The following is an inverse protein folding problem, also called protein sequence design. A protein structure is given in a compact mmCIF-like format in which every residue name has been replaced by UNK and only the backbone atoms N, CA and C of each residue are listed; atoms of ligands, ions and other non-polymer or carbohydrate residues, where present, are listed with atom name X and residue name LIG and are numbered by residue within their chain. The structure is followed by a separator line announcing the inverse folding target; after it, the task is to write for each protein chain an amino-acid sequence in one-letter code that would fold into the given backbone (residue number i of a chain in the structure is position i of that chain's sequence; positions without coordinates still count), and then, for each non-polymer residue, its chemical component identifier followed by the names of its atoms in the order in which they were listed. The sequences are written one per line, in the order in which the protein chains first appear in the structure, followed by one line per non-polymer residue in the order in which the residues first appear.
data_IF_073421648293
#
_entry.id   IF_073421648293
#
_cell.length_a   1.000
_cell.length_b   1.000
_cell.length_c   1.000
_cell.angle_alpha   90.00
_cell.angle_beta   90.00
_cell.angle_gamma   90.00
#
_symmetry.space_group_name_H-M   'P 1'
#
loop_
_entity.id
_entity.type
_entity.pdbx_description
1 polymer ?
#
# COMPACT_ATOMS: atom_id res chain seq x y z
N UNK A 1 38.40 11.42 48.13
CA UNK A 1 37.63 10.26 46.81
C UNK A 1 36.85 11.21 46.32
N UNK A 2 37.32 11.63 45.23
CA UNK A 2 37.31 11.06 43.54
C UNK A 2 36.20 11.39 42.93
N UNK A 3 35.48 12.65 42.80
CA UNK A 3 35.01 13.34 41.75
C UNK A 3 35.88 12.71 40.14
N UNK A 4 35.28 11.88 39.29
CA UNK A 4 35.76 11.82 37.75
C UNK A 4 35.51 12.81 36.85
N UNK A 5 36.11 13.65 36.53
CA UNK A 5 36.32 14.87 35.54
C UNK A 5 35.99 14.10 34.41
N UNK A 6 35.63 14.57 33.20
CA UNK A 6 35.46 13.95 31.66
C UNK A 6 36.98 14.75 31.56
N UNK A 7 37.39 13.79 30.44
CA UNK A 7 38.55 14.87 29.73
C UNK A 7 38.44 14.43 28.64
N UNK A 8 38.22 15.54 27.48
CA UNK A 8 38.79 15.95 26.34
C UNK A 8 38.26 17.58 25.97
N UNK A 9 39.33 18.29 25.84
CA UNK A 9 39.97 19.26 25.25
C UNK A 9 39.44 19.76 23.93
N UNK A 10 38.95 21.39 23.35
CA UNK A 10 38.45 21.63 22.46
C UNK A 10 39.98 21.92 21.71
N UNK A 11 40.08 21.86 20.33
CA UNK A 11 41.16 22.39 19.55
C UNK A 11 41.32 23.84 19.04
N UNK A 12 42.39 24.36 18.70
CA UNK A 12 42.66 25.52 18.70
C UNK A 12 41.87 26.51 17.23
N UNK A 13 41.84 27.57 17.25
CA UNK A 13 41.73 28.28 15.62
C UNK A 13 42.73 28.18 14.95
N UNK A 14 42.51 28.05 13.26
CA UNK A 14 43.06 28.97 12.44
C UNK A 14 44.46 27.75 11.73
N UNK A 15 43.60 27.76 10.51
CA UNK A 15 44.39 28.12 8.98
C UNK A 15 43.32 28.58 7.86
N UNK A 16 44.01 29.18 7.15
CA UNK A 16 43.53 30.33 5.97
C UNK A 16 43.34 29.78 5.20
N UNK A 17 41.64 30.46 4.45
CA UNK A 17 41.31 29.80 3.35
C UNK A 17 41.96 30.88 2.79
N UNK A 18 42.69 30.09 1.32
CA UNK A 18 43.42 31.02 0.42
C UNK A 18 42.11 31.12 -0.35
N UNK A 19 42.02 32.77 -0.97
CA UNK A 19 41.67 33.81 -2.23
C UNK A 19 41.49 32.77 -3.67
N UNK A 20 40.98 32.23 -4.21
CA UNK A 20 40.54 31.28 -5.64
C UNK A 20 40.38 33.12 -5.89
N UNK A 21 40.76 33.51 -7.28
CA UNK A 21 40.12 34.86 -7.75
C UNK A 21 39.68 34.90 -8.74
N UNK A 22 38.02 36.02 -9.12
CA UNK A 22 37.79 35.89 -9.82
C UNK A 22 38.23 36.26 -10.88
N UNK A 23 38.28 35.65 -12.23
CA UNK A 23 38.53 36.77 -13.32
C UNK A 23 37.08 36.70 -14.16
N UNK A 24 37.30 38.07 -14.89
CA UNK A 24 36.20 38.56 -15.48
C UNK A 24 35.96 38.44 -17.18
N UNK A 25 34.94 38.21 -17.72
CA UNK A 25 34.63 38.36 -19.06
C UNK A 25 35.88 38.98 -20.07
N UNK A 26 36.15 39.08 -21.29
CA UNK A 26 35.39 39.11 -22.31
C UNK A 26 35.61 38.17 -23.72
N UNK A 27 34.96 37.87 -25.23
CA UNK A 27 36.10 37.51 -26.02
C UNK A 27 35.57 36.39 -26.68
N UNK A 28 35.37 36.58 -28.10
CA UNK A 28 33.91 36.00 -29.42
C UNK A 28 34.44 35.07 -30.17
N UNK A 29 33.82 34.60 -30.30
CA UNK A 29 34.11 32.88 -31.34
C UNK A 29 32.87 33.32 -32.52
N UNK A 30 33.15 33.28 -33.66
CA UNK A 30 32.18 33.82 -34.66
C UNK A 30 31.72 32.51 -35.38
N UNK A 31 30.33 32.25 -35.85
CA UNK A 31 29.27 31.41 -36.74
C UNK A 31 30.09 30.59 -37.65
N UNK A 32 29.91 29.47 -37.66
CA UNK A 32 29.49 28.42 -39.27
C UNK A 32 28.07 27.96 -39.27
N UNK A 33 27.32 28.53 -40.24
CA UNK A 33 25.79 27.26 -40.16
C UNK A 33 26.14 26.49 -41.35
N UNK A 34 25.51 25.33 -40.74
CA UNK A 34 25.04 24.47 -42.07
C UNK A 34 23.59 24.74 -42.19
N UNK A 35 23.60 24.70 -43.34
CA UNK A 35 22.10 24.80 -43.95
C UNK A 35 21.25 23.63 -44.03
N UNK A 36 20.20 23.60 -42.63
CA UNK A 36 19.41 23.18 -42.89
C UNK A 36 17.88 23.12 -44.01
N UNK A 37 17.76 21.95 -44.59
CA UNK A 37 16.57 21.62 -45.26
C UNK A 37 15.62 21.52 -44.59
N UNK A 38 14.08 22.17 -45.03
CA UNK A 38 12.85 22.35 -44.33
C UNK A 38 12.12 20.40 -44.90
N UNK A 39 12.31 19.62 -44.01
CA UNK A 39 11.55 18.86 -43.81
C UNK A 39 10.74 18.51 -43.36
N UNK A 40 9.60 18.50 -42.94
CA UNK A 40 8.97 18.64 -42.29
C UNK A 40 9.02 16.40 -41.61
N UNK A 41 8.84 16.09 -40.56
CA UNK A 41 8.63 14.94 -40.30
C UNK A 41 7.17 14.73 -40.36
N UNK A 42 6.71 13.72 -40.90
CA UNK A 42 5.16 12.78 -41.25
C UNK A 42 5.00 12.59 -39.66
N UNK A 43 3.65 12.77 -39.53
CA UNK A 43 2.99 12.62 -37.95
C UNK A 43 2.77 10.77 -38.03
N UNK A 44 2.96 9.98 -36.99
CA UNK A 44 2.69 9.05 -37.29
C UNK A 44 1.08 8.65 -37.29
N UNK A 45 0.42 7.76 -38.16
CA UNK A 45 -0.74 7.72 -38.15
C UNK A 45 -1.28 6.60 -37.08
N UNK A 46 -2.10 7.14 -36.14
CA UNK A 46 -2.70 6.08 -34.54
C UNK A 46 -3.35 5.37 -35.75
N UNK A 47 -2.96 4.16 -35.96
CA UNK A 47 -4.12 3.11 -36.09
C UNK A 47 -4.65 2.77 -34.34
N UNK A 48 -5.95 3.47 -35.08
CA UNK A 48 -7.06 3.51 -33.83
C UNK A 48 -7.77 1.96 -33.76
N UNK A 49 -6.96 0.95 -33.31
CA UNK A 49 -7.62 -0.29 -32.64
C UNK A 49 -8.28 0.49 -32.01
N UNK A 50 -9.94 -0.01 -31.83
CA UNK A 50 -10.81 0.24 -30.83
C UNK A 50 -10.13 -1.26 -29.78
N UNK A 51 -9.66 -0.71 -28.96
CA UNK A 51 -10.09 -2.01 -28.12
C UNK A 51 -11.44 -1.90 -27.69
N UNK A 52 -11.93 -3.23 -27.88
CA UNK A 52 -13.35 -3.35 -27.30
C UNK A 52 -12.96 -2.98 -25.63
N UNK A 53 -13.62 -2.00 -25.08
CA UNK A 53 -13.69 -2.09 -23.31
C UNK A 53 -14.90 -3.41 -23.28
N UNK A 54 -14.10 -4.11 -22.50
CA UNK A 54 -14.35 -5.04 -22.22
C UNK A 54 -15.24 -4.49 -20.43
N UNK A 55 -16.55 -4.60 -21.00
CA UNK A 55 -17.05 -3.71 -19.97
C UNK A 55 -17.50 -4.92 -18.75
N UNK A 56 -17.00 -4.75 -17.49
CA UNK A 56 -16.98 -5.52 -16.62
C UNK A 56 -19.01 -5.69 -16.12
N UNK A 57 -18.95 -7.37 -15.92
CA UNK A 57 -19.90 -7.92 -15.74
C UNK A 57 -20.82 -6.70 -14.26
N UNK A 58 -22.33 -7.14 -14.53
CA UNK A 58 -23.19 -6.19 -13.43
C UNK A 58 -22.68 -7.08 -11.89
N UNK A 59 -22.71 -8.28 -12.42
CA UNK A 59 -22.12 -9.24 -11.09
C UNK A 59 -21.07 -9.45 -10.74
N UNK A 60 -20.00 -8.72 -11.45
CA UNK A 60 -18.58 -8.58 -10.77
C UNK A 60 -18.59 -7.26 -10.39
N UNK A 61 -19.08 -6.02 -11.09
CA UNK A 61 -19.14 -5.01 -10.23
C UNK A 61 -19.91 -5.28 -8.78
N UNK A 62 -21.05 -6.42 -8.75
CA UNK A 62 -21.77 -5.89 -7.58
C UNK A 62 -20.70 -7.00 -6.51
N UNK A 63 -20.09 -7.36 -6.62
CA UNK A 63 -18.56 -8.31 -5.97
C UNK A 63 -17.52 -7.11 -5.65
N UNK A 64 -17.34 -6.24 -6.78
CA UNK A 64 -16.49 -5.22 -5.99
C UNK A 64 -16.76 -4.12 -5.31
N UNK A 65 -18.30 -4.10 -5.31
CA UNK A 65 -18.60 -3.17 -4.67
C UNK A 65 -19.08 -3.34 -2.93
N UNK A 66 -19.47 -4.41 -2.57
CA UNK A 66 -19.67 -5.03 -1.73
C UNK A 66 -18.49 -5.24 -0.88
N UNK A 67 -17.03 -6.14 -1.59
CA UNK A 67 -16.00 -5.86 -0.49
C UNK A 67 -15.05 -4.78 -0.57
N UNK A 68 -15.15 -3.76 -1.46
CA UNK A 68 -14.62 -2.39 -0.64
C UNK A 68 -15.91 -1.77 -0.14
N UNK A 69 -16.81 -2.00 0.41
CA UNK A 69 -18.08 -1.33 1.39
C UNK A 69 -17.99 -2.06 2.53
N UNK A 70 -17.56 -3.66 2.54
CA UNK A 70 -17.23 -4.00 3.93
C UNK A 70 -15.97 -3.57 4.32
N UNK A 71 -15.10 -3.28 4.14
CA UNK A 71 -13.72 -2.39 4.46
C UNK A 71 -13.96 -1.31 4.90
N UNK A 72 -15.26 -0.39 3.95
CA UNK A 72 -15.51 0.88 4.36
C UNK A 72 -16.27 1.25 5.58
N UNK A 73 -16.86 0.27 5.82
CA UNK A 73 -17.98 -0.05 7.12
C UNK A 73 -17.33 -0.41 8.29
N UNK A 74 -16.69 -1.59 7.74
CA UNK A 74 -15.79 -2.33 8.76
C UNK A 74 -14.51 -0.72 9.67
N UNK A 75 -13.67 -0.50 8.69
CA UNK A 75 -12.74 0.73 9.09
C UNK A 75 -13.81 2.23 9.79
N UNK A 76 -14.76 2.23 9.36
CA UNK A 76 -16.01 3.14 9.97
C UNK A 76 -15.88 2.99 11.62
N UNK A 77 -16.39 1.80 11.58
CA UNK A 77 -16.78 1.11 12.90
C UNK A 77 -15.22 0.79 13.82
N UNK A 78 -14.23 0.37 13.31
CA UNK A 78 -12.75 0.47 14.20
C UNK A 78 -12.86 2.01 14.60
N UNK A 79 -13.07 3.02 13.74
CA UNK A 79 -12.80 4.46 14.07
C UNK A 79 -13.64 4.56 15.40
N UNK A 80 -14.83 4.52 15.56
CA UNK A 80 -16.01 4.29 16.14
C UNK A 80 -15.31 3.68 18.03
N UNK A 81 -14.77 2.39 17.50
CA UNK A 81 -14.56 1.92 18.73
C UNK A 81 -13.15 2.44 19.42
N UNK A 82 -12.44 2.91 18.39
CA UNK A 82 -11.22 3.95 18.59
C UNK A 82 -11.71 5.07 19.56
N UNK A 83 -12.36 5.67 19.29
CA UNK A 83 -12.88 7.25 19.39
C UNK A 83 -13.62 6.93 21.42
N UNK A 84 -14.34 5.57 21.62
CA UNK A 84 -14.41 4.82 22.71
C UNK A 84 -13.72 4.70 23.41
N UNK A 85 -12.19 4.23 23.05
CA UNK A 85 -11.33 3.68 23.79
C UNK A 85 -10.85 1.95 24.12
N UNK A 86 -11.40 1.62 23.19
CA UNK A 86 -11.86 0.13 23.28
C UNK A 86 -11.19 -0.56 22.66
N UNK A 87 -10.18 0.22 21.15
CA UNK A 87 -8.56 -0.01 20.55
C UNK A 87 -7.71 0.44 21.11
N UNK A 88 -6.55 -0.20 21.91
CA UNK A 88 -5.34 0.21 22.35
C UNK A 88 -4.39 0.52 21.72
N UNK A 89 -3.61 1.67 21.54
CA UNK A 89 -2.56 1.92 20.64
C UNK A 89 -3.00 2.84 19.67
N UNK A 90 -1.93 2.28 18.32
CA UNK A 90 -2.38 3.16 17.08
C UNK A 90 -3.79 2.40 16.10
N UNK A 91 -4.14 3.20 15.96
CA UNK A 91 -5.12 2.59 14.65
C UNK A 91 -4.82 3.03 13.71
N UNK A 92 -4.90 2.36 12.14
CA UNK A 92 -4.28 3.00 10.90
C UNK A 92 -5.99 2.35 10.03
N UNK A 93 -6.46 3.50 9.82
CA UNK A 93 -7.59 3.47 8.70
C UNK A 93 -7.13 3.48 7.54
N UNK A 94 -7.87 2.31 6.61
CA UNK A 94 -7.70 1.94 5.12
C UNK A 94 -8.66 2.88 4.09
N UNK A 95 -9.28 3.28 4.94
CA UNK A 95 -10.38 4.40 4.26
C UNK A 95 -9.94 5.31 3.13
N UNK A 96 -10.67 4.68 2.21
CA UNK A 96 -9.68 5.84 0.84
C UNK A 96 -9.03 4.87 -0.30
N UNK A 97 -8.71 3.62 0.28
CA UNK A 97 -7.37 3.02 -0.98
C UNK A 97 -8.26 1.56 -0.78
N UNK A 98 -9.54 1.69 -0.84
CA UNK A 98 -10.18 -0.27 -0.57
C UNK A 98 -10.26 -0.72 -2.21
N UNK A 99 -10.04 0.12 -3.13
CA UNK A 99 -10.27 -0.48 -4.71
C UNK A 99 -8.60 -1.16 -4.86
N UNK A 100 -7.79 -0.60 -4.49
CA UNK A 100 -5.90 -0.86 -4.74
C UNK A 100 -6.40 -2.59 -3.89
N UNK A 101 -6.88 -2.89 -2.38
CA UNK A 101 -6.55 -4.34 -2.13
C UNK A 101 -7.70 -5.17 -2.70
N UNK A 102 -8.55 -4.39 -3.01
CA UNK A 102 -9.80 -5.41 -3.76
C UNK A 102 -9.64 -5.71 -5.23
N UNK A 103 -9.17 -4.28 -5.95
CA UNK A 103 -8.80 -5.25 -7.32
C UNK A 103 -7.60 -6.06 -7.39
N UNK A 104 -6.67 -5.60 -6.37
CA UNK A 104 -5.18 -7.07 -6.45
C UNK A 104 -5.74 -8.06 -6.14
N UNK A 105 -6.88 -7.94 -5.39
CA UNK A 105 -7.16 -9.74 -4.92
C UNK A 105 -8.08 -10.28 -5.92
N UNK A 106 -8.69 -9.72 -6.74
CA UNK A 106 -9.60 -10.43 -7.53
C UNK A 106 -8.54 -11.08 -8.47
N UNK A 107 -6.58 -10.40 -8.97
CA UNK A 107 -6.10 -11.10 -10.06
C UNK A 107 -5.46 -12.37 -9.13
N UNK A 108 -5.31 -12.62 -7.39
CA UNK A 108 -4.49 -13.48 -6.85
C UNK A 108 -5.19 -14.74 -6.80
N UNK A 109 -4.29 -15.77 -6.85
CA UNK A 109 -4.28 -16.81 -6.70
C UNK A 109 -4.64 -18.01 -5.69
N UNK A 110 -4.50 -18.92 -5.22
CA UNK A 110 -4.91 -19.25 -3.83
C UNK A 110 -3.45 -19.85 -3.28
N UNK A 111 -2.22 -19.94 -4.30
CA UNK A 111 -0.97 -20.30 -3.82
C UNK A 111 0.20 -18.76 -3.49
N UNK A 112 -1.15 -17.41 -4.10
CA UNK A 112 0.21 -16.43 -4.12
C UNK A 112 0.36 -15.56 -2.07
N UNK A 113 1.07 -15.26 -1.70
CA UNK A 113 1.04 -14.91 -0.40
C UNK A 113 0.85 -12.99 -0.66
N UNK A 114 0.49 -12.41 0.45
CA UNK A 114 0.31 -10.80 0.65
C UNK A 114 1.07 -10.64 1.93
N UNK A 115 1.56 -9.54 2.35
CA UNK A 115 2.61 -8.76 2.62
C UNK A 115 2.48 -7.32 2.86
N UNK A 116 2.11 -6.80 3.85
CA UNK A 116 2.30 -5.49 4.11
C UNK A 116 2.37 -4.79 4.94
N UNK A 117 2.79 -3.37 5.30
CA UNK A 117 2.78 -2.51 6.52
C UNK A 117 1.64 -2.66 7.24
N UNK A 118 1.61 -1.70 8.42
CA UNK A 118 0.78 -1.62 9.33
C UNK A 118 -0.66 -1.07 9.27
N UNK A 119 -0.90 -1.01 7.79
CA UNK A 119 -2.53 -0.25 7.51
C UNK A 119 -3.21 -1.30 6.47
N UNK A 120 -3.38 -2.54 7.27
CA UNK A 120 -3.47 -3.86 7.03
C UNK A 120 -4.80 -4.42 7.13
N UNK A 121 -5.97 -3.63 7.99
CA UNK A 121 -7.46 -4.07 8.22
C UNK A 121 -8.00 -4.70 6.90
N UNK A 122 -8.12 -3.65 6.09
CA UNK A 122 -8.57 -3.72 4.44
C UNK A 122 -8.36 -4.87 3.72
N UNK A 123 -6.36 -5.20 3.95
CA UNK A 123 -5.58 -6.16 3.39
C UNK A 123 -6.34 -7.94 4.02
N UNK A 124 -6.48 -7.84 5.12
CA UNK A 124 -6.98 -9.28 5.88
C UNK A 124 -8.64 -9.30 5.25
N UNK A 125 -9.53 -8.59 5.45
CA UNK A 125 -10.48 -8.43 4.41
C UNK A 125 -10.61 -9.04 3.37
N UNK A 126 -9.95 -8.70 2.24
CA UNK A 126 -9.91 -8.98 1.10
C UNK A 126 -9.03 -9.93 1.01
N UNK A 127 -8.43 -10.50 1.68
CA UNK A 127 -7.64 -12.00 2.07
C UNK A 127 -8.75 -13.22 2.60
N UNK A 128 -9.74 -12.75 2.87
CA UNK A 128 -10.72 -13.79 3.45
C UNK A 128 -10.70 -13.92 5.14
N UNK A 129 -10.01 -13.10 5.38
CA UNK A 129 -10.04 -12.98 6.92
C UNK A 129 -11.50 -12.52 7.33
N UNK A 130 -12.24 -13.60 8.38
CA UNK A 130 -13.43 -12.97 9.00
C UNK A 130 -13.06 -11.70 10.02
N UNK A 131 -14.50 -11.05 9.61
CA UNK A 131 -14.54 -9.49 10.63
C UNK A 131 -14.07 -9.52 11.46
N UNK A 132 -15.16 -10.65 12.55
CA UNK A 132 -15.14 -11.19 14.09
C UNK A 132 -13.61 -11.14 14.34
N UNK A 133 -12.67 -11.63 13.42
CA UNK A 133 -11.24 -12.06 14.05
C UNK A 133 -10.30 -11.21 14.05
N UNK A 134 -10.85 -10.29 12.80
CA UNK A 134 -10.00 -8.89 12.45
C UNK A 134 -10.20 -8.27 13.91
N UNK A 135 -11.71 -7.76 14.10
CA UNK A 135 -12.31 -6.78 15.13
C UNK A 135 -11.66 -7.14 16.40
N UNK A 136 -11.84 -8.65 16.70
CA UNK A 136 -11.56 -8.65 17.83
C UNK A 136 -9.65 -8.79 18.43
N UNK A 137 -9.17 -8.90 17.35
CA UNK A 137 -7.75 -8.36 17.22
C UNK A 137 -7.26 -6.93 17.74
N UNK A 138 -7.99 -6.02 16.53
CA UNK A 138 -8.17 -4.44 16.87
C UNK A 138 -8.57 -4.39 18.61
N UNK A 139 -9.72 -4.67 19.05
CA UNK A 139 -9.67 -4.71 20.38
C UNK A 139 -9.21 -5.50 21.70
N UNK A 140 -8.47 -6.06 21.18
CA UNK A 140 -7.23 -6.66 21.93
C UNK A 140 -7.83 -7.93 22.74
N UNK A 141 -8.59 -8.80 22.23
CA UNK A 141 -9.51 -9.93 22.55
C UNK A 141 -8.86 -11.48 21.92
N UNK A 142 -8.94 -12.45 23.51
CA UNK A 142 -8.66 -13.35 22.43
C UNK A 142 -8.68 -14.00 21.63
N UNK A 143 -9.79 -14.01 21.14
CA UNK A 143 -10.70 -14.39 20.02
C UNK A 143 -9.65 -13.50 18.55
N UNK A 144 -9.18 -12.84 18.41
CA UNK A 144 -8.14 -12.29 17.43
C UNK A 144 -7.37 -13.26 17.12
N UNK A 145 -6.47 -13.08 15.75
CA UNK A 145 -5.53 -13.34 15.00
C UNK A 145 -5.07 -14.12 15.41
N UNK A 146 -3.99 -12.96 16.33
CA UNK A 146 -3.04 -13.05 17.11
C UNK A 146 -3.37 -13.05 18.30
N UNK A 147 -4.17 -13.75 18.54
CA UNK A 147 -5.06 -13.47 19.71
C UNK A 147 -5.06 -12.26 21.26
N UNK A 148 -5.29 -11.61 20.14
CA UNK A 148 -5.04 -10.05 21.05
C UNK A 148 -3.63 -9.55 21.17
N UNK A 149 -2.28 -10.10 21.08
CA UNK A 149 -1.26 -9.93 21.36
C UNK A 149 -0.80 -8.74 20.32
N UNK A 150 -1.00 -8.96 18.76
CA UNK A 150 -0.60 -7.59 17.89
C UNK A 150 -1.66 -6.40 17.43
N UNK A 151 -2.83 -6.40 18.46
CA UNK A 151 -3.53 -5.14 17.60
C UNK A 151 -3.32 -5.29 16.38
N UNK A 152 -3.98 -3.48 16.22
CA UNK A 152 -3.97 -2.93 15.14
C UNK A 152 -2.81 -3.12 13.60
N UNK A 153 -1.59 -3.36 14.32
CA UNK A 153 -0.51 -2.84 13.56
C UNK A 153 0.02 -4.53 13.30
N UNK A 154 -0.11 -5.77 13.86
CA UNK A 154 0.75 -7.10 13.85
C UNK A 154 -0.54 -8.15 13.71
N UNK A 155 -0.70 -8.43 12.27
CA UNK A 155 -1.80 -9.41 12.02
C UNK A 155 -1.52 -10.35 11.22
N UNK A 156 -1.63 -11.71 11.89
CA UNK A 156 -1.34 -12.48 10.80
C UNK A 156 -2.06 -13.68 10.01
N UNK A 157 -2.04 -14.28 9.22
CA UNK A 157 -2.71 -15.65 8.71
C UNK A 157 -1.70 -16.84 7.48
N UNK A 158 -1.38 -17.42 7.89
CA UNK A 158 -0.74 -18.75 7.29
C UNK A 158 -1.24 -19.21 6.15
N UNK A 159 -2.47 -19.52 6.67
CA UNK A 159 -3.72 -20.09 6.04
C UNK A 159 -4.62 -19.37 4.97
N UNK A 160 -4.56 -18.53 5.06
CA UNK A 160 -4.63 -17.12 4.01
C UNK A 160 -3.52 -16.47 3.36
N UNK A 161 -2.24 -17.07 3.61
CA UNK A 161 -1.29 -16.71 2.92
C UNK A 161 -1.06 -15.06 3.20
N UNK A 162 -1.47 -14.36 4.32
CA UNK A 162 -1.41 -13.32 4.61
C UNK A 162 -0.14 -13.07 5.94
N UNK A 163 0.74 -11.95 5.40
CA UNK A 163 1.86 -11.47 6.51
C UNK A 163 1.96 -10.48 6.65
N UNK A 164 0.95 -9.56 7.51
CA UNK A 164 0.68 -8.40 7.30
C UNK A 164 0.95 -8.03 8.52
N UNK A 165 0.81 -6.41 8.70
CA UNK A 165 0.94 -6.12 10.24
C UNK A 165 2.08 -5.67 10.63
N UNK A 166 3.42 -4.84 9.75
CA UNK A 166 4.89 -4.62 9.69
C UNK A 166 4.88 -3.42 10.54
N UNK A 167 4.93 -3.05 11.55
CA UNK A 167 5.09 -1.75 12.29
C UNK A 167 6.12 -0.88 12.05
N UNK A 168 7.49 -1.42 11.88
CA UNK A 168 8.99 -1.25 10.97
C UNK A 168 8.67 -0.78 9.72
N UNK A 169 8.55 0.55 9.64
CA UNK A 169 8.21 1.12 7.65
C UNK A 169 9.36 0.46 6.81
N UNK A 170 8.88 -0.07 5.90
CA UNK A 170 9.62 -0.64 4.66
C UNK A 170 10.59 -2.17 4.86
N UNK A 171 10.41 -2.52 6.39
CA UNK A 171 10.60 -3.73 7.15
C UNK A 171 9.80 -5.09 5.82
N UNK A 172 9.01 -4.78 5.97
CA UNK A 172 8.15 -6.37 5.20
C UNK A 172 8.24 -6.19 3.68
N UNK A 173 9.14 -5.58 3.18
CA UNK A 173 10.03 -5.34 1.47
C UNK A 173 10.76 -6.48 1.49
N UNK A 174 11.84 -6.85 2.53
CA UNK A 174 12.98 -7.68 2.42
C UNK A 174 12.26 -9.42 2.77
N UNK A 175 11.20 -9.13 3.94
CA UNK A 175 10.73 -10.20 3.97
C UNK A 175 9.77 -10.74 2.78
N UNK A 176 8.98 -9.91 3.04
CA UNK A 176 8.00 -9.91 1.08
C UNK A 176 8.93 -11.08 -0.15
N UNK A 177 10.01 -10.02 -0.27
CA UNK A 177 11.57 -11.36 -0.88
C UNK A 177 11.62 -12.56 -0.69
N UNK A 178 11.55 -12.35 1.01
CA UNK A 178 11.86 -14.43 1.44
C UNK A 178 10.45 -14.78 0.81
N UNK A 179 9.42 -14.71 0.94
CA UNK A 179 8.51 -15.25 0.47
C UNK A 179 7.90 -15.55 -1.18
N UNK A 180 8.73 -14.53 -1.57
CA UNK A 180 8.85 -14.40 -3.45
C UNK A 180 9.77 -15.70 -3.92
N UNK A 181 11.24 -15.84 -2.67
CA UNK A 181 12.06 -16.56 -2.83
C UNK A 181 11.60 -18.06 -2.72
N UNK A 182 10.91 -17.86 -1.67
CA UNK A 182 10.25 -19.16 -1.28
C UNK A 182 8.99 -19.92 -1.67
N UNK A 183 8.17 -19.19 -3.02
CA UNK A 183 7.62 -19.84 -4.08
C UNK A 183 8.55 -20.23 -4.95
N UNK A 184 9.52 -19.75 -5.36
CA UNK A 184 10.79 -20.03 -6.41
C UNK A 184 11.18 -21.35 -6.23
N UNK A 185 11.76 -21.09 -5.04
CA UNK A 185 12.27 -22.94 -4.84
C UNK A 185 11.76 -23.68 -4.48
N UNK A 186 9.97 -23.73 -4.03
CA UNK A 186 9.12 -24.34 -4.11
C UNK A 186 8.53 -25.26 -5.53
N UNK A 187 8.80 -23.78 -6.16
CA UNK A 187 8.27 -24.33 -7.38
C UNK A 187 6.54 -24.41 -7.60
N UNK A 188 5.50 -23.63 -6.50
CA UNK A 188 3.95 -23.79 -6.58
C UNK A 188 3.91 -22.60 -6.99
N UNK A 189 4.49 -21.89 -7.98
CA UNK A 189 4.18 -20.63 -9.22
C UNK A 189 3.17 -19.57 -8.12
N UNK A 190 3.51 -19.61 -7.09
CA UNK A 190 3.07 -18.36 -6.36
C UNK A 190 3.54 -17.11 -6.75
N UNK A 191 3.33 -15.95 -6.49
CA UNK A 191 3.72 -14.77 -6.19
C UNK A 191 3.91 -14.18 -4.94
N UNK A 192 4.57 -13.11 -4.56
CA UNK A 192 4.39 -12.71 -3.36
C UNK A 192 4.13 -11.22 -4.12
N UNK A 193 3.08 -10.66 -3.39
CA UNK A 193 2.19 -9.01 -3.69
C UNK A 193 2.82 -8.30 -2.14
N UNK A 194 3.34 -7.26 -2.58
CA UNK A 194 4.67 -6.73 -1.67
C UNK A 194 4.30 -5.47 -1.23
N UNK A 195 2.77 -4.98 -0.65
CA UNK A 195 2.63 -3.62 -0.42
C UNK A 195 3.15 -2.94 0.03
N UNK A 196 3.67 -1.43 0.30
CA UNK A 196 4.35 -0.54 1.06
C UNK A 196 3.24 0.78 0.27
N UNK A 197 3.69 1.90 1.56
CA UNK A 197 3.43 3.06 1.20
C UNK A 197 4.33 3.72 0.80
N UNK A 198 3.87 5.14 0.13
CA UNK A 198 4.78 5.86 -0.73
C UNK A 198 5.80 6.64 0.54
N UNK A 199 6.09 6.94 1.57
CA UNK A 199 7.04 7.40 2.58
C UNK A 199 8.12 5.82 2.71
N UNK A 200 7.37 4.49 2.66
CA UNK A 200 7.89 3.13 2.92
C UNK A 200 9.29 3.13 1.83
N UNK A 201 9.15 3.77 0.33
CA UNK A 201 10.03 3.27 -0.63
C UNK A 201 11.19 4.13 -0.77
N UNK A 202 11.65 4.85 0.23
CA UNK A 202 12.61 5.76 0.96
C UNK A 202 13.55 5.28 1.54
N UNK A 203 13.18 3.95 2.29
CA UNK A 203 14.18 3.14 3.33
C UNK A 203 15.08 2.36 2.20
N UNK A 204 16.55 2.18 2.60
CA UNK A 204 17.74 1.75 2.22
C UNK A 204 17.48 -0.07 1.77
N UNK A 205 16.65 -0.52 2.82
CA UNK A 205 16.27 -1.88 2.68
C UNK A 205 15.87 -2.18 1.29
N UNK A 206 14.41 -1.42 0.95
CA UNK A 206 13.67 -1.31 -0.08
C UNK A 206 14.77 -1.69 -1.86
N UNK A 207 15.43 -0.61 -1.41
CA UNK A 207 16.63 -0.31 -2.39
C UNK A 207 17.29 -1.97 -2.66
N UNK A 208 17.86 -2.80 -1.43
CA UNK A 208 18.58 -3.85 -1.68
C UNK A 208 17.54 -4.86 -1.87
N UNK A 209 15.97 -4.47 -1.52
CA UNK A 209 14.89 -5.52 -1.78
C UNK A 209 14.93 -5.75 -3.51
N UNK A 210 14.88 -4.62 -4.03
CA UNK A 210 14.64 -4.50 -5.51
C UNK A 210 16.17 -5.50 -6.31
N UNK A 211 17.07 -4.61 -6.32
CA UNK A 211 18.01 -5.05 -6.72
C UNK A 211 18.54 -7.14 -6.11
N UNK A 212 18.35 -7.66 -5.13
CA UNK A 212 17.98 -9.17 -4.78
C UNK A 212 17.03 -9.72 -5.64
N UNK A 213 15.66 -8.99 -6.03
CA UNK A 213 14.54 -9.42 -6.60
C UNK A 213 14.45 -9.57 -7.53
N UNK A 214 15.64 -8.34 -8.33
CA UNK A 214 16.14 -8.76 -10.03
C UNK A 214 16.93 -9.28 -10.06
N UNK A 215 17.83 -9.45 -9.61
CA UNK A 215 19.27 -10.62 -9.51
C UNK A 215 18.89 -11.85 -9.74
N UNK A 216 18.05 -12.48 -8.59
CA UNK A 216 17.09 -13.10 -8.63
C UNK A 216 15.87 -14.09 -9.36
N UNK A 217 15.61 -13.00 -9.96
CA UNK A 217 14.33 -13.22 -11.09
C UNK A 217 12.95 -13.43 -9.88
N UNK A 218 13.01 -13.11 -8.90
CA UNK A 218 11.77 -13.31 -7.66
C UNK A 218 10.67 -13.16 -8.23
N UNK A 219 9.66 -14.53 -8.45
CA UNK A 219 8.46 -14.08 -8.43
C UNK A 219 7.67 -12.67 -7.42
N UNK A 220 8.09 -11.65 -7.68
CA UNK A 220 7.58 -10.82 -6.64
C UNK A 220 6.43 -9.98 -7.40
N UNK A 221 5.83 -8.84 -6.81
CA UNK A 221 4.90 -7.70 -7.34
C UNK A 221 4.73 -6.39 -6.35
N UNK A 222 5.60 -5.38 -6.48
CA UNK A 222 5.90 -4.53 -5.11
C UNK A 222 4.60 -3.67 -5.62
N UNK A 223 3.58 -3.31 -4.68
CA UNK A 223 2.68 -2.77 -4.93
C UNK A 223 2.57 -1.27 -3.88
N UNK A 224 3.12 -0.19 -4.51
CA UNK A 224 3.11 1.08 -4.11
C UNK A 224 1.95 1.79 -3.84
N UNK A 225 1.63 1.78 -2.50
CA UNK A 225 0.17 2.47 -1.83
C UNK A 225 0.59 4.03 -2.35
N UNK A 226 0.71 5.00 -3.28
CA UNK A 226 0.55 6.35 -3.07
C UNK A 226 -0.56 6.84 -2.63
N UNK A 227 -0.61 7.42 -1.36
CA UNK A 227 -1.36 8.05 -0.86
C UNK A 227 -1.58 9.29 -0.93
N UNK A 228 -0.01 9.94 -1.03
CA UNK A 228 0.19 11.18 -1.49
C UNK A 228 0.89 11.57 -0.16
N UNK A 229 1.09 10.93 1.10
CA UNK A 229 1.88 11.38 2.42
C UNK A 229 2.28 10.39 3.62
N UNK A 230 3.74 10.18 3.33
CA UNK A 230 4.36 9.87 4.28
C UNK A 230 3.93 10.41 6.05
N UNK A 231 3.13 9.75 6.73
CA UNK A 231 2.49 10.01 7.81
C UNK A 231 1.97 11.91 7.41
N UNK A 232 2.73 12.82 7.74
CA UNK A 232 2.42 14.52 7.24
C UNK A 232 3.51 15.19 6.32
N UNK A 233 4.32 14.11 5.86
CA UNK A 233 5.60 14.57 4.73
C UNK A 233 4.86 13.98 3.24
N UNK A 234 4.63 15.33 2.38
CA UNK A 234 3.74 15.18 1.27
C UNK A 234 5.36 14.11 0.36
N UNK A 235 4.94 13.38 -0.77
CA UNK A 235 5.20 12.63 -2.46
C UNK A 235 6.36 13.83 -2.55
N UNK A 236 6.45 14.79 -3.10
CA UNK A 236 6.96 15.72 -3.44
C UNK A 236 7.99 16.48 -2.19
N UNK A 237 8.03 16.17 -1.47
CA UNK A 237 8.84 16.84 -0.05
C UNK A 237 9.99 15.78 0.19
N UNK A 238 9.51 14.29 -0.13
CA UNK A 238 10.31 13.24 0.78
C UNK A 238 11.11 12.28 -0.64
N UNK A 239 10.59 12.81 -2.13
CA UNK A 239 11.00 12.39 -3.53
C UNK A 239 11.77 12.93 -4.30
N UNK A 240 13.28 13.00 -4.80
CA UNK A 240 13.51 13.90 -5.75
C UNK A 240 12.90 13.07 -7.18
N UNK A 241 12.61 11.70 -7.25
CA UNK A 241 11.59 11.10 -8.46
C UNK A 241 10.35 11.09 -7.77
N UNK A 242 9.45 11.40 -8.43
CA UNK A 242 8.05 11.44 -7.70
C UNK A 242 7.24 9.91 -8.49
N UNK A 243 7.88 9.87 -9.59
CA UNK A 243 7.02 8.50 -10.20
C UNK A 243 7.98 7.60 -9.81
N UNK A 244 7.34 6.98 -8.20
CA UNK A 244 7.59 5.55 -7.58
C UNK A 244 7.93 4.44 -8.14
N UNK A 245 6.82 4.21 -9.29
CA UNK A 245 6.94 2.87 -10.25
C UNK A 245 8.21 2.53 -10.99
N UNK A 246 9.39 3.96 -11.11
CA UNK A 246 10.43 4.37 -11.87
C UNK A 246 11.44 3.64 -10.73
N UNK A 247 10.90 3.70 -9.89
CA UNK A 247 12.30 3.13 -8.88
C UNK A 247 12.90 2.06 -8.95
N UNK A 248 12.57 0.67 -9.72
CA UNK A 248 13.18 -0.20 -10.11
C UNK A 248 14.11 -0.08 -11.73
N UNK A 249 14.24 0.91 -11.92
CA UNK A 249 14.23 1.03 -13.24
C UNK A 249 15.90 0.78 -13.59
N UNK A 250 16.23 1.38 -12.03
CA UNK A 250 18.30 1.18 -12.15
C UNK A 250 18.33 -0.31 -12.09
N UNK A 251 17.52 -1.42 -11.91
CA UNK A 251 17.84 -2.49 -11.34
C UNK A 251 16.97 -3.70 -12.67
N UNK A 252 16.55 -3.22 -13.59
CA UNK A 252 15.60 -3.49 -14.78
C UNK A 252 14.58 -4.08 -14.75
N UNK A 253 14.31 -3.51 -13.69
CA UNK A 253 12.59 -4.16 -13.02
C UNK A 253 11.28 -3.29 -13.94
N UNK A 254 10.42 -3.56 -14.23
CA UNK A 254 9.11 -2.79 -15.17
C UNK A 254 8.30 -2.25 -13.96
N UNK A 255 7.71 -0.99 -14.20
CA UNK A 255 6.71 -0.37 -13.82
C UNK A 255 5.61 0.19 -13.93
N UNK A 256 4.16 0.00 -13.38
CA UNK A 256 3.35 0.98 -13.56
C UNK A 256 2.65 1.51 -13.03
N UNK A 257 1.99 2.66 -13.47
CA UNK A 257 1.73 3.47 -12.90
C UNK A 257 0.02 3.29 -12.95
N UNK A 258 -0.94 3.14 -11.84
CA UNK A 258 -2.29 2.54 -11.98
C UNK A 258 -3.21 3.71 -11.44
N UNK A 259 -4.21 4.02 -11.99
CA UNK A 259 -5.35 5.06 -11.09
C UNK A 259 -5.96 3.47 -9.76
N UNK A 260 -4.91 4.20 -8.62
CA UNK A 260 -5.87 3.49 -7.62
C UNK A 260 -6.82 3.79 -7.20
N UNK A 261 -8.11 4.42 -7.30
CA UNK A 261 -9.10 4.86 -7.45
C UNK A 261 -9.93 3.82 -8.21
N UNK A 262 -9.91 3.01 -9.28
CA UNK A 262 -10.52 2.61 -9.63
C UNK A 262 -10.33 1.13 -9.90
N UNK A 263 -11.20 0.40 -9.07
CA UNK A 263 -10.83 -1.26 -9.11
C UNK A 263 -10.84 -1.96 -10.25
N UNK A 264 -11.47 -1.24 -11.37
CA UNK A 264 -11.25 -2.35 -13.03
C UNK A 264 -9.85 -1.81 -13.43
N UNK A 265 -9.04 -0.67 -13.30
CA UNK A 265 -7.55 -0.46 -13.83
C UNK A 265 -6.72 -1.05 -13.01
N UNK A 266 -6.97 -1.03 -11.27
CA UNK A 266 -5.84 -2.30 -10.43
C UNK A 266 -6.35 -3.57 -10.73
N UNK A 267 -7.44 -3.97 -10.88
CA UNK A 267 -7.89 -5.67 -11.63
C UNK A 267 -7.02 -5.78 -12.69
N UNK A 268 -6.79 -5.60 -13.23
CA UNK A 268 -6.26 -5.07 -15.34
C UNK A 268 -4.77 -5.19 -15.06
N UNK A 269 -4.58 -4.18 -14.41
CA UNK A 269 -3.19 -3.82 -14.17
C UNK A 269 -2.24 -5.58 -13.31
N UNK A 270 -3.04 -5.23 -11.90
CA UNK A 270 -2.77 -7.06 -11.46
C UNK A 270 -2.57 -7.98 -11.67
N UNK A 271 -3.44 -8.26 -13.20
CA UNK A 271 -3.45 -9.57 -13.83
C UNK A 271 -2.20 -9.45 -14.68
N UNK A 272 -1.95 -8.32 -15.03
CA UNK A 272 -0.66 -8.20 -16.19
C UNK A 272 0.98 -8.32 -15.36
N UNK A 273 0.86 -7.91 -13.69
CA UNK A 273 2.07 -7.93 -13.11
C UNK A 273 1.91 -9.13 -12.23
N UNK A 274 0.86 -9.77 -11.87
CA UNK A 274 0.87 -11.24 -11.43
C UNK A 274 1.99 -12.41 -12.12
N UNK A 275 0.85 -12.25 -13.59
CA UNK A 275 1.61 -13.11 -14.65
C UNK A 275 2.78 -13.09 -15.39
N UNK A 276 3.42 -11.67 -14.95
CA UNK A 276 4.69 -11.12 -15.69
C UNK A 276 6.05 -12.12 -14.63
N UNK A 277 5.04 -11.72 -12.68
CA UNK A 277 6.20 -12.39 -12.38
C UNK A 277 6.09 -13.67 -11.73
N UNK A 278 4.97 -14.76 -12.07
CA UNK A 278 4.23 -16.14 -12.19
C UNK A 278 5.08 -16.72 -13.32
N UNK A 279 4.99 -15.85 -14.43
CA UNK A 279 5.97 -16.83 -15.91
C UNK A 279 7.99 -16.56 -15.55
N UNK A 280 7.93 -16.02 -14.41
CA UNK A 280 9.63 -16.01 -13.98
C UNK A 280 10.04 -15.36 -15.10
N UNK A 281 9.80 -13.90 -15.50
CA UNK A 281 9.88 -12.91 -15.82
C UNK A 281 11.08 -12.01 -14.91
N UNK A 282 10.60 -12.07 -13.62
CA UNK A 282 11.28 -11.92 -12.18
C UNK A 282 10.32 -10.49 -11.90
N UNK A 283 10.44 -9.32 -11.10
CA UNK A 283 9.68 -8.97 -9.83
C UNK A 283 9.19 -7.97 -10.98
N UNK A 284 8.37 -7.26 -10.30
CA UNK A 284 7.27 -6.23 -11.33
C UNK A 284 7.05 -4.79 -10.11
N UNK A 285 6.78 -3.71 -10.60
CA UNK A 285 6.46 -2.36 -8.96
C UNK A 285 5.21 -2.29 -10.17
N UNK A 286 4.11 -1.94 -9.18
CA UNK A 286 2.92 -1.09 -9.43
C UNK A 286 2.86 -0.01 -9.04
N UNK A 287 2.74 0.99 -9.16
CA UNK A 287 2.20 2.79 -8.51
C UNK A 287 0.72 2.73 -8.74
N UNK A 288 -0.28 2.60 -7.24
CA UNK A 288 -1.18 2.93 -7.00
C UNK A 288 -1.70 4.01 -6.51
N UNK A 289 -2.21 4.97 -7.42
CA UNK A 289 -2.20 6.48 -7.00
C UNK A 289 -3.67 6.21 -6.40
N UNK A 290 -4.31 6.84 -5.21
CA UNK A 290 -4.89 6.44 -4.06
C UNK A 290 -4.69 7.62 -3.53
N UNK A 291 -5.65 7.83 -2.16
CA UNK A 291 -5.33 8.72 -0.92
C UNK A 291 -6.11 8.42 0.32
N UNK A 292 -5.73 8.85 1.02
CA UNK A 292 -6.16 8.33 2.62
C UNK A 292 -6.93 9.07 3.34
N UNK A 293 -8.40 9.03 3.42
CA UNK A 293 -9.39 10.00 3.62
C UNK A 293 -8.96 10.92 5.19
N UNK A 294 -8.60 9.43 5.69
CA UNK A 294 -7.84 9.83 7.39
C UNK A 294 -6.90 9.80 8.00
N UNK A 295 -6.74 11.12 8.86
CA UNK A 295 -4.87 11.26 9.06
C UNK A 295 -4.10 9.72 9.13
N UNK A 296 -3.21 9.83 9.87
CA UNK A 296 -2.03 8.89 9.36
C UNK A 296 -2.45 7.49 10.17
N UNK A 297 -2.75 7.96 11.68
CA UNK A 297 -3.84 7.09 12.80
C UNK A 297 -4.98 7.76 13.38
N UNK A 298 -5.50 7.43 13.88
CA UNK A 298 -6.79 8.01 14.47
C UNK A 298 -6.20 8.90 15.53
N UNK A 299 -5.13 8.81 15.96
CA UNK A 299 -4.36 9.97 17.03
C UNK A 299 -3.98 10.86 16.22
N UNK A 300 -3.98 10.85 14.59
CA UNK A 300 -3.39 12.24 13.86
C UNK A 300 -4.76 13.00 13.42
N UNK A 301 -3.96 14.48 13.78
CA UNK A 301 -5.44 15.43 13.52
C UNK A 301 -5.05 15.85 11.98
N UNK A 302 -3.73 15.73 11.49
CA UNK A 302 -3.67 16.02 9.71
C UNK A 302 -3.67 17.19 9.15
N UNK A 303 -2.91 18.21 10.18
CA UNK A 303 -3.13 19.86 9.48
C UNK A 303 -1.89 19.52 8.66
N UNK A 304 -1.05 18.85 8.24
CA UNK A 304 -0.57 18.93 6.85
C UNK A 304 -1.01 18.90 5.51
N UNK A 305 -2.53 18.66 5.50
CA UNK A 305 -3.41 19.30 4.20
C UNK A 305 -4.45 19.70 4.46
N UNK A 306 -5.66 20.83 3.37
CA UNK A 306 -6.29 21.31 3.47
C UNK A 306 -7.85 20.06 3.89
N UNK A 307 -9.04 20.55 4.65
CA UNK A 307 -9.73 19.87 4.49
C UNK A 307 -10.51 19.88 2.94
N UNK A 308 -10.55 21.10 2.36
CA UNK A 308 -10.71 20.84 1.18
C UNK A 308 -10.13 19.97 0.23
N UNK A 309 -8.95 19.44 0.02
CA UNK A 309 -8.47 18.96 -0.75
C UNK A 309 -8.63 17.36 -0.60
N UNK A 310 -8.91 16.94 0.76
CA UNK A 310 -9.77 15.69 1.15
C UNK A 310 -11.45 15.63 0.53
N UNK A 311 -11.94 16.24 0.74
CA UNK A 311 -13.21 16.54 0.11
C UNK A 311 -13.41 16.48 -1.58
N UNK A 312 -12.54 17.43 -1.93
CA UNK A 312 -12.60 17.27 -3.45
C UNK A 312 -12.07 16.22 -4.00
N UNK A 313 -11.31 15.29 -3.04
CA UNK A 313 -10.45 13.90 -4.18
C UNK A 313 -11.49 12.80 -3.35
N UNK A 314 -12.54 13.07 -2.32
CA UNK A 314 -13.24 11.84 -2.02
C UNK A 314 -15.17 12.21 -2.79
N UNK A 315 -14.94 13.76 -3.10
CA UNK A 315 -16.03 13.71 -3.93
C UNK A 315 -15.91 13.52 -5.40
N UNK A 316 -14.61 13.34 -5.85
CA UNK A 316 -14.57 13.26 -7.52
C UNK A 316 -13.86 12.51 -7.69
N UNK A 317 -13.90 11.53 -6.63
CA UNK A 317 -12.38 10.17 -7.10
C UNK A 317 -13.14 9.37 -6.00
N UNK A 318 -14.15 8.93 -5.16
CA UNK A 318 -13.86 7.80 -4.17
C UNK A 318 -14.64 6.69 -4.85
N UNK A 319 -13.74 5.56 -4.39
CA UNK A 319 -13.70 4.12 -5.31
C UNK A 319 -15.14 3.69 -5.55
N UNK A 320 -15.44 3.64 -4.30
CA UNK A 320 -17.15 2.93 -4.09
C UNK A 320 -17.99 3.72 -4.77
N UNK A 321 -17.86 5.08 -4.69
CA UNK A 321 -19.06 5.72 -5.23
C UNK A 321 -18.88 5.89 -6.88
N UNK A 322 -17.90 5.63 -7.52
CA UNK A 322 -17.25 5.47 -8.87
C UNK A 322 -18.17 3.72 -9.27
N UNK A 323 -17.91 3.51 -8.60
CA UNK A 323 -18.27 1.80 -8.95
C UNK A 323 -19.98 1.43 -8.64
N UNK A 324 -20.47 2.37 -7.83
CA UNK A 324 -21.88 2.24 -7.26
C UNK A 324 -22.70 3.20 -8.46
N UNK A 325 -21.86 4.31 -9.51
CA UNK A 325 -22.34 4.81 -10.48
C UNK A 325 -22.60 4.23 -11.68
N UNK A 326 -21.39 3.75 -12.07
CA UNK A 326 -20.98 2.35 -13.00
C UNK A 326 -22.50 1.01 -12.99
N UNK A 327 -22.96 0.75 -11.62
CA UNK A 327 -23.47 -0.17 -11.36
C UNK A 327 -25.51 0.49 -11.71
N UNK A 328 -25.57 1.64 -11.03
CA UNK A 328 -26.55 2.61 -11.28
C UNK A 328 -27.04 2.93 -13.02
N UNK A 329 -25.76 3.37 -13.38
CA UNK A 329 -26.27 4.05 -15.08
C UNK A 329 -25.72 2.82 -15.67
N UNK A 330 -25.33 1.94 -15.51
CA UNK A 330 -24.33 0.97 -16.61
C UNK A 330 -25.17 -0.38 -16.80
N UNK A 331 -24.99 -0.76 -15.16
CA UNK A 331 -25.35 -2.06 -15.54
C UNK A 331 -26.85 -2.89 -14.85
N UNK A 332 -27.17 -1.44 -15.17
CA UNK A 332 -28.55 -2.08 -14.65
C UNK A 332 -29.45 -2.35 -13.10
N UNK A 333 -28.29 -2.26 -12.53
CA UNK A 333 -28.96 -2.29 -10.75
C UNK A 333 -29.90 -1.53 -10.22
N UNK A 334 -30.93 -1.73 -9.43
CA UNK A 334 -31.36 -0.78 -8.56
C UNK A 334 -30.80 -0.11 -7.62
N UNK A 335 -31.52 0.66 -7.42
CA UNK A 335 -30.75 1.18 -6.06
C UNK A 335 -31.74 0.45 -4.77
N UNK A 336 -32.20 -0.75 -4.54
CA UNK A 336 -32.87 -1.31 -3.68
C UNK A 336 -31.94 -2.26 -3.35
N UNK A 337 -31.34 -2.75 -4.39
CA UNK A 337 -30.19 -3.92 -4.33
C UNK A 337 -28.98 -3.12 -3.57
N UNK A 338 -28.97 -2.19 -3.91
CA UNK A 338 -26.93 -1.41 -3.24
C UNK A 338 -27.58 -1.24 -2.08
N UNK A 339 -29.06 -0.47 -1.52
CA UNK A 339 -29.66 -0.75 -0.33
C UNK A 339 -29.59 -1.75 0.78
N UNK A 340 -29.73 -3.01 -0.20
CA UNK A 340 -29.86 -4.76 0.51
C UNK A 340 -28.44 -4.93 0.80
N UNK A 341 -27.44 -4.74 -0.26
CA UNK A 341 -26.10 -4.87 0.34
C UNK A 341 -25.56 -4.23 1.25
N UNK A 342 -25.86 -3.01 1.36
CA UNK A 342 -25.41 -2.13 2.58
C UNK A 342 -26.15 -2.44 4.22
N UNK A 343 -27.27 -2.75 4.04
CA UNK A 343 -27.83 -3.18 5.01
C UNK A 343 -27.27 -4.58 5.84
N UNK A 344 -26.92 -5.83 4.93
CA UNK A 344 -26.30 -7.09 4.68
C UNK A 344 -24.89 -6.18 5.64
N UNK A 345 -23.85 -5.79 4.95
CA UNK A 345 -22.50 -5.74 4.93
C UNK A 345 -22.73 -4.84 6.75
N UNK A 346 -23.36 -3.98 7.17
CA UNK A 346 -23.97 -3.32 8.40
C UNK A 346 -24.26 -4.33 9.30
N UNK A 347 -24.85 -5.43 8.96
CA UNK A 347 -24.95 -6.41 10.31
C UNK A 347 -23.80 -7.33 10.33
N UNK A 348 -23.12 -7.59 8.81
CA UNK A 348 -21.76 -8.15 9.21
C UNK A 348 -21.12 -7.67 10.08
N UNK A 349 -20.56 -5.84 10.11
CA UNK A 349 -19.97 -5.30 10.83
C UNK A 349 -20.50 -4.86 12.12
N UNK A 350 -21.85 -4.62 12.56
CA UNK A 350 -21.89 -4.70 13.82
C UNK A 350 -21.90 -5.93 14.77
N UNK A 351 -21.99 -7.27 13.70
CA UNK A 351 -21.95 -8.38 14.38
C UNK A 351 -20.86 -8.51 15.19
N UNK A 352 -19.47 -8.24 14.24
CA UNK A 352 -18.22 -8.33 14.50
C UNK A 352 -17.69 -7.43 15.58
N UNK A 353 -18.11 -5.91 15.72
CA UNK A 353 -18.29 -5.57 16.73
C UNK A 353 -18.72 -5.85 18.07
N UNK A 354 -19.70 -6.53 17.98
CA UNK A 354 -20.58 -7.13 19.29
C UNK A 354 -19.94 -8.16 19.83
N UNK A 355 -19.36 -9.05 18.98
CA UNK A 355 -18.13 -10.20 19.27
C UNK A 355 -17.27 -9.74 19.76
N UNK A 356 -16.92 -8.62 19.18
CA UNK A 356 -15.22 -8.39 20.07
C UNK A 356 -15.49 -7.72 20.95
N UNK A 357 -16.63 -7.20 21.50
CA UNK A 357 -16.89 -6.53 22.73
C UNK A 357 -16.57 -7.38 24.10
N UNK A 358 -18.02 -8.51 23.36
CA UNK A 358 -18.17 -9.60 24.17
C UNK A 358 -17.18 -10.88 24.35
N UNK A 359 -15.88 -11.06 23.99
CA UNK A 359 -14.97 -11.89 23.31
C UNK A 359 -14.23 -11.67 24.93
N UNK A 360 -13.67 -12.27 25.36
CA UNK A 360 -12.75 -12.24 26.72
C UNK A 360 -11.60 -11.43 25.96
N UNK A 361 -10.83 -11.08 27.33
CA UNK A 361 -9.49 -10.73 27.11
C UNK A 361 -8.34 -11.94 27.19
N UNK A 362 -7.32 -11.75 26.66
CA UNK A 362 -6.09 -13.00 27.00
C UNK A 362 -5.92 -12.99 27.97
N UNK A 363 -6.29 -14.48 28.91
CA UNK A 363 -5.66 -14.41 30.14
C UNK A 363 -3.48 -13.89 30.59
N UNK A 364 -3.75 -13.62 31.61
CA UNK A 364 -2.39 -12.71 31.54
C UNK A 364 -0.98 -13.52 31.34
N UNK A 365 -1.03 -15.20 31.37
CA UNK A 365 -0.24 -16.10 30.93
C UNK A 365 0.10 -15.96 29.51
N UNK A 366 -1.10 -15.41 28.66
CA UNK A 366 -0.71 -15.33 27.63
C UNK A 366 0.81 -14.60 27.13
N UNK A 367 1.15 -13.45 27.57
CA UNK A 367 2.16 -12.81 27.75
C UNK A 367 4.01 -13.68 27.52
N UNK A 368 3.68 -14.96 28.05
CA UNK A 368 4.61 -15.86 28.06
C UNK A 368 4.75 -16.84 26.98
N UNK A 369 3.46 -16.65 25.89
CA UNK A 369 3.42 -18.11 25.11
C UNK A 369 3.84 -17.58 23.67
N UNK A 370 4.46 -18.03 22.73
CA UNK A 370 4.18 -17.93 21.55
C UNK A 370 6.25 -17.05 21.27
N UNK A 371 6.58 -17.16 21.95
CA UNK A 371 7.82 -15.74 22.33
C UNK A 371 9.44 -17.23 21.84
N UNK A 372 9.38 -18.12 22.08
CA UNK A 372 9.75 -19.02 21.56
C UNK A 372 9.13 -20.36 21.12
N UNK A 373 9.31 -21.75 19.88
CA UNK A 373 9.03 -22.78 20.17
C UNK A 373 8.97 -23.38 20.99
N UNK A 374 8.46 -24.49 21.45
CA UNK A 374 8.40 -25.45 22.86
C UNK A 374 9.96 -26.41 22.24
N UNK A 375 10.97 -26.35 23.43
CA UNK A 375 11.83 -27.38 23.05
C UNK A 375 11.20 -28.83 22.26
N UNK A 376 11.96 -29.38 21.13
CA UNK A 376 11.29 -30.53 20.78
C UNK A 376 12.11 -31.45 21.38
#
# INVERSE_FOLDING_TARGET
MTTLSSPYGRPPHGLGAGRIPRQSREGPLATSKPSAGKEKPAKPKATGGKAAKSEASKETLLKFYREMLLIRRFEEKAGQLYGMGLIGGFCHLYIGQEAVVVGMSAAHQPQDSVITGYRDHGHMLACGMEPRGVMAELTGRRGGYSRGKGGSMHMFSREKGFFGGHGIVGAQVSLGNGLAFAHKYRKDKGVAAIYMGDGATNQGQVYESFNMAALWKLPAVFVIENNRYGMGTSVTRAAAGTALYQRGAAYGIPGRQVDGMSVLAVEEAALEALEHARSGKGPYIMEMMTYRYRGHSMSDPAKYRSREEVSQVRETSDPIEFVKKRLLDDAGAGEDDLKAVDKEIRGIVNDAAEFAQQSPEPDPAELWTDVLVSAA
#
